data_IF_960617087167
#
_entry.id   IF_960617087167
#
_cell.length_a   1.000
_cell.length_b   1.000
_cell.length_c   1.000
_cell.angle_alpha   90.00
_cell.angle_beta   90.00
_cell.angle_gamma   90.00
#
_symmetry.space_group_name_H-M   'P 1'
#
loop_
_entity.id
_entity.type
_entity.pdbx_description
1 polymer ?
#
# COMPACT_ATOMS: atom_id res chain seq x y z
N UNK A 1 9.59 -3.80 23.60
CA UNK A 1 10.33 -4.98 23.28
C UNK A 1 10.94 -4.49 21.73
N UNK A 2 12.27 -4.15 21.63
CA UNK A 2 12.78 -3.96 20.27
C UNK A 2 12.68 -4.95 19.05
N UNK A 3 13.12 -6.20 19.73
CA UNK A 3 13.03 -7.20 18.50
C UNK A 3 11.73 -7.47 17.88
N UNK A 4 11.03 -7.87 18.96
CA UNK A 4 9.20 -7.59 18.68
C UNK A 4 8.77 -6.21 17.24
N UNK A 5 9.32 -5.21 17.36
CA UNK A 5 8.94 -4.48 16.73
C UNK A 5 9.93 -4.67 15.27
N UNK A 6 11.04 -5.07 15.53
CA UNK A 6 12.05 -4.99 14.27
C UNK A 6 11.18 -5.98 13.32
N UNK A 7 10.51 -7.37 13.72
CA UNK A 7 9.76 -8.46 13.18
C UNK A 7 8.80 -7.90 12.72
N UNK A 8 7.97 -7.24 12.94
CA UNK A 8 6.88 -6.44 13.02
C UNK A 8 7.21 -5.74 11.11
N UNK A 9 8.18 -4.71 11.58
CA UNK A 9 8.56 -3.56 10.90
C UNK A 9 9.20 -4.21 9.83
N UNK A 10 9.69 -5.51 9.40
CA UNK A 10 10.27 -5.82 8.45
C UNK A 10 9.47 -6.83 7.66
N UNK A 11 8.17 -6.88 8.15
CA UNK A 11 7.02 -7.70 7.30
C UNK A 11 6.49 -6.66 6.61
N UNK A 12 6.25 -5.35 6.75
CA UNK A 12 5.60 -4.59 6.62
C UNK A 12 6.54 -3.70 5.43
N UNK A 13 8.20 -3.79 5.45
CA UNK A 13 9.02 -2.97 5.06
C UNK A 13 8.75 -2.68 3.42
N UNK A 14 8.02 -3.82 2.70
CA UNK A 14 7.92 -3.75 1.30
C UNK A 14 6.89 -2.92 1.12
N UNK A 15 5.40 -3.09 1.90
CA UNK A 15 4.21 -2.36 1.78
C UNK A 15 4.60 -0.63 1.80
N UNK A 16 5.73 -0.46 2.99
CA UNK A 16 6.34 0.43 3.06
C UNK A 16 6.80 1.54 2.03
N UNK A 17 7.82 0.92 1.03
CA UNK A 17 8.29 1.34 -0.16
C UNK A 17 7.22 1.31 -1.42
N UNK A 18 6.55 0.48 -1.51
CA UNK A 18 4.88 0.73 -2.10
C UNK A 18 4.42 1.68 -2.01
N UNK A 19 3.87 1.96 -0.89
CA UNK A 19 2.99 3.07 -0.40
C UNK A 19 3.66 4.32 -1.16
N UNK A 20 5.16 5.04 -1.18
CA UNK A 20 5.70 5.82 -1.51
C UNK A 20 6.15 6.25 -3.37
N UNK A 21 6.80 5.21 -3.72
CA UNK A 21 6.89 4.43 -5.11
C UNK A 21 6.72 5.66 -5.97
N UNK A 22 5.10 6.13 -6.07
CA UNK A 22 4.13 6.53 -7.23
C UNK A 22 4.12 7.96 -6.63
N UNK A 23 4.59 8.12 -4.72
CA UNK A 23 4.62 9.44 -4.24
C UNK A 23 3.42 9.31 -3.58
N UNK A 24 2.74 10.13 -2.35
CA UNK A 24 2.20 10.76 -1.52
C UNK A 24 1.18 10.83 -2.24
N UNK A 25 -0.32 10.74 -2.38
CA UNK A 25 -1.21 10.26 -1.35
C UNK A 25 -1.67 8.79 -2.36
N UNK A 26 -1.05 8.84 -3.54
CA UNK A 26 -0.99 7.81 -4.77
C UNK A 26 -1.31 6.45 -4.54
N UNK A 27 -0.41 6.03 -3.55
CA UNK A 27 0.32 4.56 -2.94
C UNK A 27 -0.67 4.37 -2.18
N UNK A 28 -1.04 5.11 -1.26
CA UNK A 28 -1.78 4.32 0.35
C UNK A 28 -3.53 4.79 0.10
N UNK A 29 -3.90 5.61 -1.08
CA UNK A 29 -5.29 5.65 -1.83
C UNK A 29 -5.38 4.35 -2.67
N UNK A 30 -4.34 3.82 -3.66
CA UNK A 30 -4.23 2.08 -3.84
C UNK A 30 -4.79 1.60 -3.12
N UNK A 31 -3.91 1.40 -1.77
CA UNK A 31 -3.84 0.56 -0.92
C UNK A 31 -5.50 0.36 -0.06
N UNK A 32 -5.71 1.75 0.49
CA UNK A 32 -7.36 1.30 1.19
C UNK A 32 -8.64 1.53 -0.36
N UNK A 33 -8.59 1.84 -1.17
CA UNK A 33 -9.46 1.13 -2.56
C UNK A 33 -9.19 -0.40 -2.75
N UNK A 34 -8.11 -1.06 -2.83
CA UNK A 34 -7.93 -2.57 -2.67
C UNK A 34 -8.46 -3.08 -1.39
N UNK A 35 -8.42 -2.27 -0.16
CA UNK A 35 -8.87 -3.10 1.01
C UNK A 35 -10.56 -2.61 1.14
N UNK A 36 -10.83 -2.19 -0.26
CA UNK A 36 -13.08 -1.75 0.17
C UNK A 36 -13.28 -0.63 0.67
N UNK A 37 -12.22 0.32 1.12
CA UNK A 37 -12.66 1.29 2.33
C UNK A 37 -13.07 2.80 1.50
N UNK A 38 -12.25 2.93 0.29
CA UNK A 38 -12.38 3.91 -0.24
C UNK A 38 -12.16 4.17 -1.77
N UNK A 39 -13.11 4.77 -2.57
CA UNK A 39 -12.63 4.85 -4.20
C UNK A 39 -11.21 5.80 -4.34
N UNK A 40 -10.67 5.24 -5.31
CA UNK A 40 -8.93 5.68 -5.46
C UNK A 40 -9.48 6.71 -6.70
N UNK A 41 -9.85 8.06 -6.06
CA UNK A 41 -9.91 9.18 -6.79
C UNK A 41 -9.18 10.27 -6.54
N UNK A 42 -8.05 10.97 -7.35
CA UNK A 42 -7.43 11.57 -7.31
C UNK A 42 -7.46 12.89 -7.98
N UNK A 43 -7.30 13.91 -7.77
CA UNK A 43 -6.79 15.45 -8.31
C UNK A 43 -5.73 15.57 -8.54
N UNK A 44 -5.84 16.28 -10.03
CA UNK A 44 -4.61 16.51 -11.03
C UNK A 44 -4.14 17.85 -9.81
N UNK A 45 -2.59 17.67 -9.91
CA UNK A 45 -1.65 17.17 -10.31
C UNK A 45 -0.98 15.91 -10.24
N UNK A 46 -1.91 15.05 -9.74
CA UNK A 46 -1.62 13.80 -9.11
C UNK A 46 -2.41 12.57 -9.69
N UNK A 47 -1.80 11.67 -9.80
CA UNK A 47 -2.64 10.30 -10.75
C UNK A 47 -2.52 8.95 -10.01
N UNK A 48 -3.49 8.21 -10.33
CA UNK A 48 -3.45 6.60 -10.07
C UNK A 48 -1.91 6.21 -10.10
N UNK A 49 -1.57 5.18 -9.10
CA UNK A 49 -0.25 4.34 -8.97
C UNK A 49 -0.58 3.36 -10.40
N UNK A 50 0.45 3.15 -10.66
CA UNK A 50 0.57 2.31 -11.94
C UNK A 50 -0.32 0.78 -11.65
N UNK A 51 -0.42 0.23 -12.42
CA UNK A 51 -1.15 -1.05 -12.22
C UNK A 51 -0.42 -2.17 -11.61
N UNK A 52 0.94 -1.97 -12.52
CA UNK A 52 1.90 -2.81 -11.64
C UNK A 52 2.04 -2.82 -9.75
N UNK A 53 2.08 -1.20 -9.68
CA UNK A 53 2.38 -0.94 -8.46
C UNK A 53 0.52 -1.12 -7.69
N UNK A 54 -0.25 -1.21 -7.88
CA UNK A 54 -1.59 -1.83 -7.39
C UNK A 54 -1.40 -3.63 -7.07
N UNK A 55 -1.08 -3.96 -8.47
CA UNK A 55 -0.94 -5.27 -8.24
C UNK A 55 -0.10 -6.08 -6.87
N UNK A 56 0.96 -5.47 -6.71
CA UNK A 56 2.35 -5.63 -5.64
C UNK A 56 1.37 -5.18 -4.55
N UNK A 57 0.66 -4.18 -4.46
CA UNK A 57 -0.02 -3.84 -3.15
C UNK A 57 -1.22 -4.84 -2.29
N UNK A 58 -1.63 -5.60 -3.85
CA UNK A 58 -2.80 -6.22 -3.60
C UNK A 58 -1.90 -7.44 -3.06
N UNK A 59 -1.33 -8.00 -3.89
CA UNK A 59 -0.32 -9.37 -3.29
C UNK A 59 0.21 -9.03 -2.04
N UNK A 60 0.65 -8.32 -1.36
CA UNK A 60 0.89 -8.26 -0.02
C UNK A 60 -0.12 -8.19 0.75
N UNK A 61 -1.27 -7.37 0.52
CA UNK A 61 -2.33 -7.23 1.62
C UNK A 61 -2.59 -8.79 1.59
N UNK A 62 -2.83 -9.54 0.71
CA UNK A 62 -3.27 -10.69 1.13
C UNK A 62 -2.17 -11.94 2.05
N UNK A 63 -0.92 -11.67 1.61
CA UNK A 63 -0.13 -12.45 2.44
C UNK A 63 0.22 -11.79 3.58
N UNK A 64 -0.53 -10.38 4.07
CA UNK A 64 -0.74 -9.93 5.75
C UNK A 64 -1.86 -10.34 6.27
N UNK A 65 -2.88 -10.86 5.68
CA UNK A 65 -4.11 -11.15 5.55
C UNK A 65 -4.93 -10.34 6.20
N UNK A 66 -4.55 -9.01 5.56
CA UNK A 66 -5.39 -7.63 5.72
C UNK A 66 -6.33 -8.26 4.53
N UNK A 67 -7.93 -7.43 5.46
CA UNK A 67 -9.29 -8.19 4.53
C UNK A 67 -9.06 -7.21 3.21
N UNK A 68 -9.52 -7.17 2.38
CA UNK A 68 -9.64 -6.95 0.67
C UNK A 68 -11.11 -7.02 0.53
#
# INVERSE_FOLDING_TARGET
>A
DYESARNIHHKFAELFKLLFVDGNPAGVKAMLHAMGMIENQLRLPLVPTRLTTMEKISAILKELDIRI
#
